data_IF_233119049391
#
_entry.id   IF_233119049391
#
_cell.length_a   1.000
_cell.length_b   1.000
_cell.length_c   1.000
_cell.angle_alpha   90.00
_cell.angle_beta   90.00
_cell.angle_gamma   90.00
#
_symmetry.space_group_name_H-M   'P 1'
#
loop_
_entity.id
_entity.type
_entity.pdbx_description
1 polymer ?
#
# COMPACT_ATOMS: atom_id res chain seq x y z
N UNK A 1 13.02 -10.20 -5.21
CA UNK A 1 12.36 -8.85 -4.93
C UNK A 1 12.82 -8.42 -3.45
N UNK A 2 12.92 -7.29 -3.52
CA UNK A 2 13.24 -6.53 -1.82
C UNK A 2 11.88 -6.06 -2.13
N UNK A 3 11.59 -6.34 -0.44
CA UNK A 3 10.17 -5.40 0.49
C UNK A 3 10.58 -4.80 1.43
N UNK A 4 9.78 -4.04 1.57
CA UNK A 4 10.02 -3.52 2.82
C UNK A 4 8.83 -2.67 3.70
N UNK A 5 9.00 -2.94 5.31
CA UNK A 5 7.67 -2.37 5.83
C UNK A 5 8.17 -0.81 6.69
N UNK A 6 7.15 -0.35 7.17
CA UNK A 6 7.45 0.76 7.73
C UNK A 6 8.24 1.08 9.03
N UNK A 7 7.93 -0.40 9.82
CA UNK A 7 8.82 -1.02 10.97
C UNK A 7 10.87 -1.11 10.28
N UNK A 8 10.85 -1.50 9.00
CA UNK A 8 12.27 -1.79 8.53
C UNK A 8 12.84 -0.06 8.61
N UNK A 9 12.64 0.49 8.27
CA UNK A 9 13.18 2.09 7.61
C UNK A 9 13.73 2.68 8.33
N UNK A 10 14.09 2.51 9.69
CA UNK A 10 15.05 3.26 10.63
C UNK A 10 14.88 4.40 10.65
N UNK A 11 15.60 4.71 11.14
CA UNK A 11 15.80 6.51 11.04
C UNK A 11 15.80 7.94 9.52
N UNK A 12 16.28 7.08 8.64
CA UNK A 12 16.57 7.55 7.46
C UNK A 12 15.79 6.64 6.50
N UNK A 13 14.67 7.06 6.10
CA UNK A 13 13.60 6.34 5.64
C UNK A 13 13.98 6.24 3.67
N UNK A 14 14.58 7.07 3.51
CA UNK A 14 15.11 6.61 2.01
C UNK A 14 16.13 5.99 1.58
N UNK A 15 17.14 5.69 2.66
CA UNK A 15 18.12 4.99 3.06
C UNK A 15 17.90 3.70 3.19
N UNK A 16 16.75 3.52 4.04
CA UNK A 16 16.29 1.89 4.14
C UNK A 16 15.39 1.34 2.86
N UNK A 17 14.99 2.47 2.06
CA UNK A 17 14.31 1.94 1.17
C UNK A 17 15.40 1.54 -0.04
N UNK A 18 16.16 1.96 0.02
CA UNK A 18 17.37 1.68 -0.98
C UNK A 18 17.21 0.38 -1.53
N UNK A 19 16.71 0.31 -3.03
CA UNK A 19 16.76 -0.85 -3.77
C UNK A 19 15.21 -1.58 -3.96
N UNK A 20 14.78 -1.19 -2.64
CA UNK A 20 13.30 -1.74 -2.55
C UNK A 20 12.69 -1.74 -3.87
N UNK A 21 11.81 -2.67 -3.89
CA UNK A 21 10.90 -2.93 -5.54
C UNK A 21 8.82 -2.32 -4.11
N UNK A 22 8.72 -2.71 -3.04
CA UNK A 22 7.61 -2.21 -2.44
C UNK A 22 7.81 -2.32 -1.75
N UNK A 23 6.99 -1.08 -0.68
CA UNK A 23 6.53 -0.41 0.36
C UNK A 23 5.46 -1.02 0.83
N UNK A 24 5.17 -1.87 1.75
CA UNK A 24 4.17 -2.20 2.10
C UNK A 24 3.63 -1.42 3.67
N UNK A 25 2.33 -1.24 3.91
CA UNK A 25 2.03 -0.23 4.76
C UNK A 25 1.04 -1.09 5.59
N UNK A 26 0.09 -0.88 6.82
CA UNK A 26 -0.72 -1.10 7.11
C UNK A 26 -1.70 -0.14 7.16
N UNK A 27 -3.11 -0.36 7.18
CA UNK A 27 -4.20 1.30 6.90
C UNK A 27 -3.78 2.37 8.04
N UNK A 28 -3.59 1.73 9.26
CA UNK A 28 -3.10 2.70 9.79
C UNK A 28 -1.60 3.76 9.66
N UNK A 29 -0.70 3.51 9.33
CA UNK A 29 0.14 3.94 8.88
C UNK A 29 0.03 4.80 7.99
N UNK A 30 -0.91 4.60 6.69
CA UNK A 30 -1.05 5.48 5.55
C UNK A 30 -1.12 6.91 5.73
N UNK A 31 -1.56 7.95 6.65
CA UNK A 31 -2.10 8.81 6.63
C UNK A 31 -1.03 9.09 7.10
N UNK A 32 0.01 8.58 8.03
CA UNK A 32 1.54 9.60 8.76
C UNK A 32 2.54 9.28 7.65
N UNK A 33 2.22 8.37 6.17
CA UNK A 33 3.67 8.08 5.28
C UNK A 33 3.17 9.01 4.09
N UNK A 34 2.49 10.20 4.07
CA UNK A 34 2.86 11.75 3.27
C UNK A 34 4.15 11.81 2.82
N UNK A 35 4.79 11.99 3.65
CA UNK A 35 6.49 12.77 3.01
C UNK A 35 6.46 10.91 2.18
N UNK A 36 6.34 9.95 2.89
CA UNK A 36 7.24 8.81 2.58
C UNK A 36 6.78 8.42 1.10
N UNK A 37 5.27 8.11 0.95
CA UNK A 37 4.76 8.03 -0.29
C UNK A 37 5.55 9.50 -1.27
N UNK A 38 6.21 10.17 -0.58
CA UNK A 38 6.37 11.14 -2.15
C UNK A 38 8.06 10.52 -2.52
N UNK A 39 8.51 9.95 -1.80
CA UNK A 39 10.12 9.41 -2.25
C UNK A 39 9.54 7.98 -2.84
N UNK A 40 8.82 7.51 -2.70
CA UNK A 40 8.42 6.16 -3.64
C UNK A 40 8.10 6.66 -5.10
N UNK A 41 7.34 7.52 -5.32
CA UNK A 41 7.24 7.70 -6.21
C UNK A 41 8.61 8.90 -7.17
N UNK A 42 9.14 9.05 -6.41
CA UNK A 42 10.39 9.68 -6.81
C UNK A 42 11.51 8.38 -7.26
N UNK A 43 11.81 7.42 -6.51
CA UNK A 43 12.72 6.59 -6.38
C UNK A 43 11.68 5.13 -7.03
N UNK A 44 11.06 5.12 -7.83
CA UNK A 44 10.29 4.12 -8.15
C UNK A 44 9.76 2.87 -7.73
N UNK A 45 9.26 3.36 -6.52
CA UNK A 45 9.22 2.20 -5.35
C UNK A 45 7.36 2.01 -5.50
N UNK A 46 6.89 0.73 -5.73
CA UNK A 46 5.27 0.60 -5.49
C UNK A 46 5.04 0.54 -4.24
N UNK A 47 3.73 1.19 -3.89
CA UNK A 47 3.43 1.30 -2.64
C UNK A 47 1.72 0.00 -2.51
N UNK A 48 2.01 -1.12 -1.31
CA UNK A 48 1.26 -1.81 -1.02
C UNK A 48 0.08 -1.71 0.32
N UNK A 49 -1.00 -1.47 0.26
CA UNK A 49 -1.13 -1.42 1.82
C UNK A 49 -2.01 -1.98 2.44
N UNK A 50 -2.20 -3.02 3.47
CA UNK A 50 -3.17 -4.26 4.28
C UNK A 50 -3.59 -3.05 4.83
N UNK A 51 -5.34 -2.90 4.55
CA UNK A 51 -6.13 -1.79 5.00
C UNK A 51 -7.25 -3.34 5.60
N UNK A 52 -7.04 -4.47 5.89
CA UNK A 52 -8.31 -5.53 6.65
C UNK A 52 -7.97 -4.63 7.75
N UNK A 53 -9.47 -4.96 8.81
CA UNK A 53 -9.91 -4.51 9.74
C UNK A 53 -10.39 -3.36 9.69
N UNK A 54 -10.49 -1.95 8.51
CA UNK A 54 -10.83 -0.71 8.71
C UNK A 54 -11.48 -0.43 7.27
N UNK A 55 -12.10 0.39 7.36
CA UNK A 55 -12.66 0.75 6.05
C UNK A 55 -11.91 1.72 5.79
N UNK A 56 -11.17 1.93 4.37
CA UNK A 56 -10.54 2.79 3.34
C UNK A 56 -11.36 4.63 3.65
N UNK A 57 -10.85 5.24 3.99
CA UNK A 57 -11.26 6.68 3.74
C UNK A 57 -10.33 7.26 2.14
N UNK A 58 -11.12 7.84 1.60
CA UNK A 58 -10.44 8.40 0.43
C UNK A 58 -9.40 9.49 1.03
N UNK A 59 -8.75 10.17 -0.03
CA UNK A 59 -7.38 10.74 0.33
C UNK A 59 -6.44 10.57 -0.59
N UNK A 60 -5.56 11.62 -0.61
CA UNK A 60 -4.70 12.25 -1.56
C UNK A 60 -3.81 10.68 -1.91
N UNK A 61 -3.85 10.29 -0.33
CA UNK A 61 -2.51 8.54 -0.76
C UNK A 61 -2.63 7.48 -1.52
N UNK A 62 -4.01 7.52 -2.00
CA UNK A 62 -4.66 6.70 -2.76
C UNK A 62 -4.12 6.59 -4.67
N UNK A 63 -3.23 7.94 -4.71
CA UNK A 63 -2.35 7.96 -6.01
C UNK A 63 -1.10 7.56 -5.68
N UNK A 64 -0.78 7.11 -4.96
CA UNK A 64 0.13 6.31 -4.71
C UNK A 64 0.33 4.98 -4.45
N UNK A 65 -0.84 4.68 -4.18
CA UNK A 65 -1.42 3.28 -3.89
C UNK A 65 -0.92 2.33 -5.09
N UNK A 66 -0.31 0.98 -5.38
CA UNK A 66 -0.35 0.39 -6.40
C UNK A 66 -1.48 -0.95 -6.00
N UNK A 67 -1.25 -1.13 -4.91
CA UNK A 67 -1.82 -2.81 -4.07
C UNK A 67 -2.33 -2.36 -3.14
N UNK A 68 -3.68 -2.94 -2.44
CA UNK A 68 -4.54 -2.88 -1.12
C UNK A 68 -5.28 -3.86 -1.48
N UNK A 69 -5.34 -4.49 0.16
CA UNK A 69 -5.94 -5.46 0.60
C UNK A 69 -7.06 -4.23 1.42
N UNK A 70 -8.63 -5.17 1.24
CA UNK A 70 -9.41 -4.49 2.31
C UNK A 70 -10.34 -5.50 2.50
N UNK A 71 -11.12 -5.61 3.52
CA UNK A 71 -12.08 -6.50 3.89
C UNK A 71 -13.15 -6.33 2.77
N UNK A 72 -14.11 -7.11 2.83
CA UNK A 72 -15.49 -7.29 1.61
C UNK A 72 -15.36 -8.30 1.01
N UNK A 73 -16.16 -8.23 0.24
CA UNK A 73 -16.98 -8.86 -1.22
C UNK A 73 -16.09 -8.33 -2.70
N UNK A 74 -15.60 -9.37 -3.57
CA UNK A 74 -15.12 -8.83 -4.34
C UNK A 74 -16.10 -7.27 -5.16
N UNK A 75 -17.62 -7.71 -5.02
CA UNK A 75 -17.89 -6.31 -5.80
C UNK A 75 -17.96 -5.06 -4.89
N UNK A 76 -17.21 -5.42 -3.86
CA UNK A 76 -16.65 -4.18 -3.21
C UNK A 76 -15.43 -3.63 -3.12
N UNK A 77 -14.81 -4.60 -3.19
CA UNK A 77 -13.61 -4.24 -4.15
C UNK A 77 -13.12 -3.80 -5.43
N UNK A 78 -13.95 -4.19 -6.35
CA UNK A 78 -13.93 -3.55 -7.47
C UNK A 78 -14.95 -2.24 -7.83
N UNK A 79 -15.34 -2.15 -7.13
CA UNK A 79 -16.30 -0.95 -6.48
C UNK A 79 -15.27 0.18 -6.41
N UNK A 80 -14.60 0.19 -4.98
CA UNK A 80 -13.59 0.54 -4.64
C UNK A 80 -12.51 0.81 -5.64
N UNK A 81 -11.93 -0.22 -6.45
CA UNK A 81 -11.30 0.24 -7.59
C UNK A 81 -11.38 1.52 -8.35
N UNK A 82 -12.59 0.99 -8.75
CA UNK A 82 -13.29 1.82 -9.93
C UNK A 82 -13.22 3.33 -9.20
N UNK A 83 -13.60 3.61 -8.12
CA UNK A 83 -13.64 4.82 -7.23
C UNK A 83 -12.18 5.68 -6.75
N UNK A 84 -11.16 4.54 -6.68
CA UNK A 84 -9.89 5.06 -5.83
C UNK A 84 -8.89 5.63 -6.56
N UNK A 85 -9.42 4.61 -8.02
CA UNK A 85 -7.76 4.84 -9.31
C UNK A 85 -6.32 3.58 -8.61
N UNK A 86 -6.78 2.89 -7.80
CA UNK A 86 -5.56 2.00 -7.23
C UNK A 86 -5.72 0.94 -8.21
N UNK A 87 -4.21 0.45 -8.55
CA UNK A 87 -4.25 -0.63 -9.83
C UNK A 87 -5.01 -2.11 -9.38
N UNK A 88 -4.56 -2.53 -8.16
CA UNK A 88 -4.93 -3.47 -7.62
C UNK A 88 -5.48 -3.56 -6.13
N UNK A 89 -6.95 -3.81 -6.14
CA UNK A 89 -7.82 -4.17 -5.37
C UNK A 89 -7.83 -5.33 -4.46
N UNK A 90 -7.98 -6.06 -3.57
CA UNK A 90 -8.24 -7.77 -3.32
C UNK A 90 -8.91 -7.46 -2.28
N UNK A 91 -9.73 -8.24 -2.18
CA UNK A 91 -10.98 -8.42 -1.08
C UNK A 91 -10.71 -10.07 -0.54
N UNK A 92 -11.29 -10.58 0.48
CA UNK A 92 -11.81 -11.96 1.02
C UNK A 92 -10.41 -12.86 0.50
N UNK A 93 -9.36 -12.55 1.13
CA UNK A 93 -7.68 -13.08 0.87
C UNK A 93 -7.56 -13.42 2.48
N UNK A 94 -7.08 -14.27 2.70
CA UNK A 94 -6.56 -14.98 4.18
C UNK A 94 -4.97 -14.73 3.88
N UNK A 95 -4.16 -14.54 3.10
CA UNK A 95 -3.08 -14.58 2.79
C UNK A 95 -2.79 -13.55 2.88
N UNK A 96 -1.00 -13.26 3.22
CA UNK A 96 -0.08 -11.93 3.36
C UNK A 96 -0.20 -11.27 2.13
N UNK A 97 -0.44 -9.50 2.14
CA UNK A 97 -0.56 -8.89 1.40
C UNK A 97 1.06 -9.44 0.13
N UNK A 98 2.08 -9.81 0.44
CA UNK A 98 2.76 -10.26 -0.17
C UNK A 98 3.07 -10.83 -0.85
N UNK A 99 1.97 -12.26 -0.81
CA UNK A 99 1.67 -12.53 -1.96
C UNK A 99 0.86 -12.55 -3.28
N UNK A 100 0.38 -11.50 -3.15
CA UNK A 100 -0.19 -10.53 -4.34
C UNK A 100 0.85 -9.24 -4.90
N UNK A 101 1.86 -9.47 -4.45
CA UNK A 101 2.77 -8.09 -5.24
C UNK A 101 3.72 -8.74 -6.26
N UNK A 102 4.08 -7.64 -7.39
CA UNK A 102 4.59 -8.38 -8.79
C UNK A 102 5.83 -7.62 -8.93
#
# INVERSE_FOLDING_TARGET
MKIVTLSELGPNPREGMAGARWLVLKGAEVAQSTTLLMFTELDDILVAVDHRGSVPKPGLWQRAVHCIMIDGSEEEAEAFRRASGITKVIANSTNDIRSHLW
#
